data_IF_383897966801
#
_entry.id   IF_383897966801
#
_cell.length_a   1.000
_cell.length_b   1.000
_cell.length_c   1.000
_cell.angle_alpha   90.00
_cell.angle_beta   90.00
_cell.angle_gamma   90.00
#
_symmetry.space_group_name_H-M   'P 1'
#
loop_
_entity.id
_entity.type
_entity.pdbx_description
1 polymer ?
#
# COMPACT_ATOMS: atom_id res chain seq x y z
N UNK A 1 60.68 44.33 40.40
CA UNK A 1 59.28 44.10 40.93
C UNK A 1 58.90 43.02 39.83
N UNK A 2 58.42 42.12 40.91
CA UNK A 2 57.50 41.06 40.96
C UNK A 2 57.96 39.63 40.43
N UNK A 3 57.51 38.53 40.99
CA UNK A 3 58.07 37.49 41.18
C UNK A 3 56.81 36.20 40.21
N UNK A 4 57.21 35.49 40.13
CA UNK A 4 56.71 34.03 39.45
C UNK A 4 55.90 34.00 38.31
N UNK A 5 56.33 32.80 36.93
CA UNK A 5 55.66 31.43 37.12
C UNK A 5 55.82 31.03 36.20
N UNK A 6 55.32 29.70 36.67
CA UNK A 6 55.85 28.39 35.67
C UNK A 6 54.11 28.07 35.14
N UNK A 7 54.15 27.94 34.06
CA UNK A 7 53.27 26.85 33.02
C UNK A 7 53.16 26.08 32.72
N UNK A 8 53.20 24.96 32.37
CA UNK A 8 53.03 23.51 32.09
C UNK A 8 51.72 24.07 30.53
N UNK A 9 52.52 24.08 29.38
CA UNK A 9 51.25 24.39 27.84
C UNK A 9 51.10 22.69 28.09
N UNK A 10 49.93 21.82 28.10
CA UNK A 10 49.12 20.79 27.91
C UNK A 10 49.13 20.67 26.35
N UNK A 11 49.76 19.18 25.77
CA UNK A 11 49.47 18.68 24.94
C UNK A 11 47.73 18.49 24.73
N UNK A 12 46.93 19.72 23.90
CA UNK A 12 45.79 19.50 23.76
C UNK A 12 45.86 18.09 22.32
N UNK A 13 45.52 16.87 22.96
CA UNK A 13 45.19 15.93 21.91
C UNK A 13 43.67 16.42 21.46
N UNK A 14 43.66 16.65 19.98
CA UNK A 14 42.66 17.01 19.55
C UNK A 14 41.86 15.83 19.14
N UNK A 15 40.95 15.50 19.80
CA UNK A 15 40.35 14.11 20.02
C UNK A 15 39.36 14.51 18.44
N UNK A 16 39.70 14.70 17.32
CA UNK A 16 38.54 14.59 15.83
C UNK A 16 37.72 13.21 16.05
N UNK A 17 36.91 13.46 16.98
CA UNK A 17 35.25 12.90 16.52
C UNK A 17 35.86 12.51 15.28
N UNK A 18 35.83 11.42 14.53
CA UNK A 18 35.24 10.81 12.81
C UNK A 18 33.75 10.35 13.52
N UNK A 19 32.99 11.62 13.12
CA UNK A 19 31.70 10.74 12.65
C UNK A 19 31.80 10.09 11.66
N UNK A 20 31.98 8.48 11.45
CA UNK A 20 31.33 7.92 11.08
C UNK A 20 29.68 7.98 10.65
N UNK A 21 29.42 8.56 9.76
CA UNK A 21 27.41 8.67 8.70
C UNK A 21 27.53 7.02 8.89
N UNK A 22 27.73 5.53 9.81
CA UNK A 22 27.04 4.71 9.41
C UNK A 22 26.01 5.27 8.09
N UNK A 23 25.76 4.76 6.99
CA UNK A 23 24.08 5.00 6.62
C UNK A 23 23.46 4.53 7.52
N UNK A 24 22.56 5.32 8.00
CA UNK A 24 21.42 4.85 8.58
C UNK A 24 20.51 4.02 7.37
N UNK A 25 20.51 3.34 6.96
CA UNK A 25 19.51 2.30 5.75
C UNK A 25 18.28 3.06 6.63
N UNK A 26 18.04 3.76 5.83
CA UNK A 26 16.76 4.10 5.55
C UNK A 26 15.99 3.11 5.39
N UNK A 27 14.86 2.40 5.93
CA UNK A 27 14.34 1.50 5.81
C UNK A 27 13.21 2.51 4.49
N UNK A 28 13.57 2.62 3.30
CA UNK A 28 13.14 2.78 2.22
C UNK A 28 12.06 1.89 1.64
N UNK A 29 11.74 1.15 2.25
CA UNK A 29 10.54 -0.13 1.78
C UNK A 29 9.37 0.19 2.21
N UNK A 30 9.23 1.34 3.06
CA UNK A 30 8.04 2.17 3.25
C UNK A 30 6.88 2.36 3.10
N UNK A 31 7.46 2.74 1.64
CA UNK A 31 7.08 4.06 1.03
C UNK A 31 6.91 5.65 1.29
N UNK A 32 6.01 6.59 0.67
CA UNK A 32 5.20 7.60 0.76
C UNK A 32 4.18 7.91 0.99
N UNK A 33 3.62 9.06 1.52
CA UNK A 33 1.97 9.29 1.89
C UNK A 33 1.99 11.07 1.82
N UNK A 34 1.14 11.68 0.85
CA UNK A 34 0.82 12.53 0.61
C UNK A 34 -0.52 12.71 0.93
N UNK A 35 -0.59 14.11 1.45
CA UNK A 35 -1.98 14.83 1.64
C UNK A 35 -2.08 16.10 0.88
N UNK A 36 -3.38 16.51 0.58
CA UNK A 36 -3.98 17.59 -0.12
C UNK A 36 -5.04 17.83 -0.93
N UNK A 37 -5.50 19.00 -1.07
CA UNK A 37 -6.70 19.35 -1.49
C UNK A 37 -7.12 20.22 -3.21
N UNK A 38 -7.63 19.18 -3.92
CA UNK A 38 -8.15 19.91 -5.57
C UNK A 38 -9.32 20.65 -4.75
N UNK A 39 -8.47 22.48 -4.93
CA UNK A 39 -9.16 23.54 -4.69
C UNK A 39 -10.26 23.56 -5.57
N UNK A 40 -9.99 23.65 -6.49
CA UNK A 40 -11.02 24.00 -8.34
C UNK A 40 -10.90 22.77 -9.20
N UNK A 41 -11.65 22.82 -9.84
CA UNK A 41 -12.16 21.51 -11.02
C UNK A 41 -10.82 22.31 -12.02
N UNK A 42 -10.00 20.93 -12.42
CA UNK A 42 -8.69 20.80 -13.15
C UNK A 42 -7.85 20.86 -12.40
N UNK A 43 -7.29 21.29 -11.21
CA UNK A 43 -6.35 21.70 -10.37
C UNK A 43 -5.66 20.17 -10.26
N UNK A 44 -4.30 20.12 -10.59
CA UNK A 44 -3.62 19.80 -10.58
C UNK A 44 -2.52 19.52 -9.23
N UNK A 45 -2.13 18.65 -8.41
CA UNK A 45 -1.32 18.25 -7.59
C UNK A 45 -0.25 17.64 -8.43
N UNK A 46 1.03 17.24 -7.82
CA UNK A 46 2.22 16.72 -8.64
C UNK A 46 3.38 16.71 -7.37
N UNK A 47 4.02 15.22 -7.45
CA UNK A 47 4.77 14.69 -6.58
C UNK A 47 5.57 13.74 -7.52
N UNK A 48 7.03 14.38 -7.31
CA UNK A 48 8.07 13.66 -8.11
C UNK A 48 9.08 12.82 -6.84
N UNK A 49 9.53 12.03 -7.59
CA UNK A 49 10.17 10.51 -6.93
C UNK A 49 11.32 10.15 -7.80
N UNK A 50 12.48 9.82 -7.57
CA UNK A 50 13.45 9.03 -8.00
C UNK A 50 13.07 7.66 -7.90
N UNK A 51 13.30 6.84 -9.01
CA UNK A 51 13.01 5.31 -8.53
C UNK A 51 13.95 4.70 -9.33
N UNK A 52 14.08 3.45 -8.80
CA UNK A 52 14.67 2.46 -9.54
C UNK A 52 14.53 1.62 -10.48
N UNK A 53 15.14 1.21 -11.41
CA UNK A 53 14.57 0.14 -12.26
C UNK A 53 14.63 -0.98 -12.13
N UNK A 54 13.77 -1.99 -11.98
CA UNK A 54 12.95 -3.46 -11.34
C UNK A 54 12.30 -2.82 -9.91
N UNK A 55 12.11 -1.87 -9.57
CA UNK A 55 11.49 -1.63 -8.44
C UNK A 55 10.13 -2.09 -8.46
N UNK A 56 9.38 -2.83 -8.05
CA UNK A 56 7.92 -2.77 -7.78
C UNK A 56 7.19 -1.84 -6.95
N UNK A 57 6.20 -0.84 -7.67
CA UNK A 57 5.35 0.42 -7.06
C UNK A 57 4.30 -0.14 -7.00
N UNK A 58 3.41 0.74 -6.05
CA UNK A 58 2.17 0.37 -5.78
C UNK A 58 1.45 1.98 -5.63
N UNK A 59 0.48 2.29 -5.78
CA UNK A 59 0.00 4.08 -6.05
C UNK A 59 -1.62 3.73 -5.47
N UNK A 60 -2.13 4.32 -4.36
CA UNK A 60 -3.15 4.89 -4.11
C UNK A 60 -3.40 6.37 -4.14
N UNK A 61 -4.21 6.98 -4.59
CA UNK A 61 -5.05 7.91 -4.29
C UNK A 61 -6.55 7.93 -3.87
N UNK A 62 -6.71 7.98 -2.74
CA UNK A 62 -7.77 8.06 -1.80
C UNK A 62 -7.92 9.47 -1.51
N UNK A 63 -9.32 10.04 -2.08
CA UNK A 63 -10.76 11.04 -2.10
C UNK A 63 -10.26 10.86 -0.08
N UNK A 64 -11.10 11.90 0.62
CA UNK A 64 -10.99 11.88 1.82
C UNK A 64 -12.01 12.31 2.08
N UNK A 65 -13.11 11.87 3.43
CA UNK A 65 -14.70 11.98 3.20
C UNK A 65 -15.11 13.44 4.04
N UNK A 66 -15.35 14.40 3.69
CA UNK A 66 -15.58 15.63 4.66
C UNK A 66 -16.68 15.22 5.56
N UNK A 67 -17.51 14.63 5.64
CA UNK A 67 -18.74 13.87 6.28
C UNK A 67 -18.98 12.66 6.20
N UNK A 68 -19.88 11.59 6.98
CA UNK A 68 -19.84 10.49 6.51
C UNK A 68 -20.57 10.13 5.30
N UNK A 69 -19.92 9.52 4.23
CA UNK A 69 -20.92 8.92 3.16
C UNK A 69 -20.95 9.97 2.14
N UNK A 70 -19.98 11.19 2.20
CA UNK A 70 -19.99 12.06 1.57
C UNK A 70 -18.53 11.66 0.44
N UNK A 71 -18.32 11.94 -0.95
CA UNK A 71 -17.62 11.58 -1.63
C UNK A 71 -16.79 12.97 -2.87
N UNK A 72 -16.44 13.97 -2.01
CA UNK A 72 -15.82 15.22 -2.67
C UNK A 72 -15.55 15.06 -3.71
N UNK A 73 -13.89 14.24 -4.11
CA UNK A 73 -13.70 14.03 -5.08
C UNK A 73 -13.84 12.82 -5.89
N UNK A 74 -13.60 13.02 -6.85
CA UNK A 74 -12.87 11.57 -8.43
C UNK A 74 -11.96 11.32 -8.02
N UNK A 75 -11.22 10.73 -7.32
CA UNK A 75 -9.58 10.72 -7.87
C UNK A 75 -9.00 10.03 -9.09
N UNK A 76 -8.22 10.88 -10.13
CA UNK A 76 -7.52 10.36 -10.86
C UNK A 76 -6.18 10.52 -10.45
N UNK A 77 -4.77 9.57 -10.49
CA UNK A 77 -3.65 9.80 -10.68
C UNK A 77 -3.39 9.26 -11.94
N UNK A 78 -2.02 10.15 -12.29
CA UNK A 78 -1.49 9.53 -13.66
C UNK A 78 -0.07 9.73 -13.44
N UNK A 79 0.75 8.84 -14.50
CA UNK A 79 2.11 9.09 -13.68
C UNK A 79 2.77 8.82 -15.09
N UNK A 80 4.11 10.07 -14.85
CA UNK A 80 4.78 10.08 -15.94
C UNK A 80 6.33 9.74 -15.89
N UNK A 81 7.22 8.85 -16.80
CA UNK A 81 8.45 8.92 -16.17
C UNK A 81 9.42 9.24 -17.52
N UNK A 82 10.67 8.89 -17.59
CA UNK A 82 11.63 8.32 -18.17
C UNK A 82 11.13 7.48 -19.37
N UNK A 83 11.68 7.78 -20.97
CA UNK A 83 11.86 7.25 -21.89
C UNK A 83 10.38 6.90 -22.43
N UNK A 84 9.41 7.78 -22.01
CA UNK A 84 8.08 8.23 -22.30
C UNK A 84 6.78 7.26 -21.81
N UNK A 85 7.64 6.58 -20.11
CA UNK A 85 6.36 6.37 -19.34
C UNK A 85 5.49 7.02 -19.27
N UNK A 86 4.10 6.52 -19.16
CA UNK A 86 2.92 7.24 -18.95
C UNK A 86 1.70 6.10 -18.36
N UNK A 87 1.08 6.42 -17.15
CA UNK A 87 0.25 5.56 -17.05
C UNK A 87 -0.71 6.25 -16.21
N UNK A 88 -2.04 5.24 -16.08
CA UNK A 88 -3.12 6.10 -15.04
C UNK A 88 -4.36 5.64 -14.91
N UNK A 89 -4.95 5.81 -13.54
CA UNK A 89 -6.02 5.17 -13.70
C UNK A 89 -7.06 6.10 -12.58
N UNK A 90 -8.35 6.02 -13.24
CA UNK A 90 -9.19 7.16 -12.33
C UNK A 90 -10.18 5.45 -11.41
N UNK A 91 -11.03 6.60 -10.37
CA UNK A 91 -11.70 5.73 -9.76
C UNK A 91 -12.67 4.87 -10.51
N UNK A 92 -12.45 3.88 -10.33
CA UNK A 92 -14.23 2.86 -10.48
C UNK A 92 -15.15 2.94 -10.26
N UNK A 93 -15.70 4.59 -10.20
CA UNK A 93 -17.47 4.91 -10.31
C UNK A 93 -18.25 4.05 -9.41
N UNK A 94 -17.70 3.53 -8.25
CA UNK A 94 -18.46 3.88 -6.72
C UNK A 94 -18.48 4.77 -5.83
N UNK A 95 -19.54 4.82 -5.07
CA UNK A 95 -20.05 5.96 -4.24
C UNK A 95 -19.41 6.33 -3.21
N UNK A 96 -18.47 5.54 -2.53
CA UNK A 96 -17.42 5.68 -1.63
C UNK A 96 -16.15 6.32 -1.47
N UNK A 97 -15.46 7.19 -0.71
CA UNK A 97 -14.27 7.49 -0.42
C UNK A 97 -13.76 6.10 0.67
N UNK A 98 -12.27 5.92 0.27
CA UNK A 98 -11.57 5.07 1.38
C UNK A 98 -12.46 3.30 0.42
N UNK A 99 -13.14 3.34 -0.67
CA UNK A 99 -13.38 2.16 -0.90
C UNK A 99 -12.34 1.43 -1.85
N UNK A 100 -12.24 0.13 -2.41
CA UNK A 100 -11.50 -0.10 -3.60
C UNK A 100 -11.53 0.38 -5.06
N UNK A 101 -12.72 0.90 -5.38
CA UNK A 101 -13.12 1.89 -6.05
C UNK A 101 -11.68 3.03 -6.50
N UNK A 102 -11.07 4.06 -5.48
CA UNK A 102 -10.26 4.78 -5.16
C UNK A 102 -9.00 4.65 -6.65
N UNK A 103 -8.83 5.39 -6.82
CA UNK A 103 -7.53 5.39 -7.93
C UNK A 103 -6.12 4.54 -7.45
N UNK A 104 -6.08 3.60 -8.20
CA UNK A 104 -4.98 2.50 -7.55
C UNK A 104 -4.20 1.94 -8.92
N UNK A 105 -2.70 2.52 -8.48
CA UNK A 105 -2.06 2.04 -10.12
C UNK A 105 -0.91 1.37 -9.72
N UNK A 106 -0.57 -0.02 -10.05
CA UNK A 106 0.90 -1.00 -9.78
C UNK A 106 1.28 -0.77 -10.95
N UNK A 107 2.94 -0.69 -11.04
CA UNK A 107 3.78 -0.97 -11.86
C UNK A 107 5.71 -1.36 -11.70
N UNK A 108 6.09 -2.29 -12.25
CA UNK A 108 7.17 -2.35 -12.13
C UNK A 108 8.00 -1.32 -12.99
N UNK A 109 9.34 -0.61 -12.32
CA UNK A 109 9.93 0.28 -12.91
C UNK A 109 10.29 0.56 -13.71
N UNK A 110 10.39 0.42 -15.17
CA UNK A 110 11.05 0.38 -16.34
C UNK A 110 12.38 0.81 -16.33
N UNK A 111 12.66 1.53 -15.86
CA UNK A 111 13.95 2.77 -15.93
C UNK A 111 14.32 3.44 -14.71
N UNK A 112 15.48 3.74 -14.23
CA UNK A 112 15.70 4.36 -12.84
C UNK A 112 15.65 5.95 -13.60
N UNK A 113 15.18 6.71 -12.64
CA UNK A 113 15.26 8.15 -13.06
C UNK A 113 13.76 8.53 -12.20
N UNK A 114 13.73 9.95 -12.61
CA UNK A 114 12.43 10.68 -12.13
C UNK A 114 11.27 10.81 -12.28
N UNK A 115 10.16 10.41 -11.62
CA UNK A 115 9.13 9.97 -11.55
C UNK A 115 8.22 10.73 -11.91
N UNK A 116 7.04 11.67 -12.07
CA UNK A 116 6.39 12.52 -11.61
C UNK A 116 4.38 11.50 -11.46
N UNK A 117 3.86 11.77 -10.16
CA UNK A 117 2.68 11.40 -10.15
C UNK A 117 1.90 12.68 -10.28
N UNK A 118 0.42 12.72 -10.64
CA UNK A 118 -0.61 13.85 -10.91
C UNK A 118 -1.60 13.23 -10.17
N UNK A 119 -1.37 13.93 -9.33
CA UNK A 119 -3.30 13.51 -8.16
C UNK A 119 -4.41 14.58 -8.60
N UNK A 120 -5.08 14.42 -9.44
CA UNK A 120 -6.40 15.22 -9.68
C UNK A 120 -7.64 14.36 -9.76
N UNK A 121 -8.51 15.59 -9.54
CA UNK A 121 -10.23 15.45 -9.98
C UNK A 121 -10.76 14.89 -11.59
N UNK A 122 -11.68 13.84 -11.37
CA UNK A 122 -12.34 12.99 -12.55
C UNK A 122 -13.41 14.78 -13.20
N UNK A 123 -13.39 15.05 -14.06
CA UNK A 123 -14.01 16.50 -14.55
C UNK A 123 -14.17 17.55 -13.88
N UNK A 124 -15.15 17.57 -12.82
CA UNK A 124 -15.28 18.74 -11.63
C UNK A 124 -15.26 18.90 -10.77
N UNK A 125 -14.85 17.47 -9.94
CA UNK A 125 -14.74 16.77 -8.70
C UNK A 125 -13.40 17.54 -8.32
N UNK A 126 -13.54 18.22 -7.01
CA UNK A 126 -12.87 18.86 -6.36
C UNK A 126 -13.09 18.40 -4.77
N UNK A 127 -12.01 17.84 -3.64
CA UNK A 127 -12.02 17.50 -2.20
C UNK A 127 -10.73 17.21 -1.89
N UNK A 128 -9.96 17.06 -0.60
CA UNK A 128 -9.33 16.65 0.15
C UNK A 128 -9.07 14.97 0.04
N UNK A 129 -7.95 14.76 -0.43
CA UNK A 129 -7.00 13.76 -0.69
C UNK A 129 -6.09 13.14 -0.10
N UNK A 130 -5.90 11.91 0.27
CA UNK A 130 -4.16 11.05 0.47
C UNK A 130 -3.84 10.15 -0.72
N UNK A 131 -2.70 10.54 -1.09
CA UNK A 131 -2.20 9.62 -1.62
C UNK A 131 -0.89 8.84 -1.31
N UNK A 132 -0.61 7.91 -1.39
CA UNK A 132 0.06 6.60 -0.89
C UNK A 132 0.97 6.16 -2.60
N UNK A 133 2.46 5.98 -2.00
CA UNK A 133 2.90 5.51 -2.97
C UNK A 133 4.14 4.60 -2.85
N UNK A 134 3.90 3.46 -2.46
CA UNK A 134 4.51 2.22 -1.99
C UNK A 134 5.57 1.26 -2.94
N UNK A 135 6.65 0.65 -2.15
CA UNK A 135 7.89 0.09 -2.55
C UNK A 135 7.65 -1.18 -2.09
N UNK A 136 8.36 -1.83 -2.89
CA UNK A 136 8.20 -3.68 -2.52
C UNK A 136 7.54 -4.38 -3.35
N UNK A 137 7.70 -6.05 -3.58
CA UNK A 137 6.74 -6.75 -4.06
C UNK A 137 5.33 -6.64 -3.44
N UNK A 138 5.66 -6.06 -1.80
CA UNK A 138 4.06 -6.20 -1.00
C UNK A 138 4.55 -4.92 -0.11
N UNK A 139 4.21 -3.39 -0.99
CA UNK A 139 4.67 -2.31 -0.17
C UNK A 139 3.11 -2.37 1.19
N UNK A 140 3.92 -2.62 2.15
CA UNK A 140 3.44 -2.77 2.77
C UNK A 140 2.43 -1.26 3.52
N UNK A 141 1.39 -0.96 2.91
CA UNK A 141 0.38 0.48 3.19
C UNK A 141 -0.05 -0.99 4.26
N UNK A 142 0.61 -0.62 5.03
CA UNK A 142 0.43 -0.10 6.88
C UNK A 142 -0.63 0.89 6.75
N UNK A 143 -1.98 1.36 7.31
CA UNK A 143 -2.49 2.23 8.17
C UNK A 143 -3.86 2.21 7.62
N UNK A 144 -4.96 2.10 8.32
CA UNK A 144 -5.47 2.69 9.75
C UNK A 144 -6.71 1.34 10.18
N UNK A 145 -5.93 1.07 11.24
CA UNK A 145 -6.69 1.14 12.69
C UNK A 145 -6.07 0.67 13.95
N UNK A 146 -6.07 1.45 14.73
CA UNK A 146 -5.32 1.38 15.96
C UNK A 146 -5.94 -0.33 16.88
N UNK A 147 -5.44 -1.76 16.82
CA UNK A 147 -5.84 -2.45 17.41
C UNK A 147 -6.67 -3.57 16.47
N UNK A 148 -6.22 -3.34 15.09
CA UNK A 148 -6.74 -4.16 13.76
C UNK A 148 -5.53 -5.31 13.96
N UNK A 149 -5.59 -6.57 13.99
CA UNK A 149 -4.63 -7.62 13.81
C UNK A 149 -4.29 -7.93 11.99
N UNK A 150 -5.63 -7.39 11.49
CA UNK A 150 -5.20 -7.93 9.93
C UNK A 150 -3.93 -7.71 9.58
N UNK A 151 -3.32 -8.25 8.71
CA UNK A 151 -2.04 -8.54 7.78
C UNK A 151 -2.49 -7.36 6.49
N UNK A 152 -3.71 -7.45 5.87
CA UNK A 152 -3.53 -6.38 5.01
C UNK A 152 -4.78 -5.20 4.92
N UNK A 153 -3.82 -4.37 5.76
CA UNK A 153 -4.72 -3.21 6.79
C UNK A 153 -5.11 -1.81 5.96
N UNK A 154 -5.29 -2.53 4.69
CA UNK A 154 -5.48 -1.06 3.80
C UNK A 154 -6.87 -0.67 3.53
N UNK A 155 -7.57 0.52 3.48
CA UNK A 155 -8.62 0.85 4.13
C UNK A 155 -9.57 0.85 2.92
N UNK A 156 -8.79 0.15 1.38
CA UNK A 156 -9.52 -0.35 0.39
C UNK A 156 -9.31 -1.95 0.01
N UNK A 157 -9.49 -2.65 1.06
CA UNK A 157 -9.77 -3.88 0.91
C UNK A 157 -11.05 -4.39 0.76
N UNK A 158 -10.93 -5.59 -0.51
CA UNK A 158 -12.04 -6.30 -0.08
C UNK A 158 -12.11 -7.47 0.61
N UNK A 159 -11.58 -7.71 1.28
CA UNK A 159 -11.47 -8.90 2.17
C UNK A 159 -10.47 -8.45 3.57
N UNK A 160 -10.69 -8.92 4.06
CA UNK A 160 -9.78 -9.18 5.64
C UNK A 160 -8.96 -10.18 5.87
N UNK A 161 -8.12 -10.09 5.83
CA UNK A 161 -6.76 -11.48 6.26
C UNK A 161 -6.10 -11.50 7.33
N UNK A 162 -6.31 -12.51 8.37
CA UNK A 162 -5.83 -12.44 9.81
C UNK A 162 -5.27 -13.72 9.33
N UNK A 163 -3.85 -13.74 10.21
CA UNK A 163 -2.56 -14.93 10.30
C UNK A 163 -1.91 -14.58 11.07
N UNK A 164 -1.89 -14.73 12.33
CA UNK A 164 -1.47 -14.32 13.47
C UNK A 164 -1.35 -16.09 14.54
N UNK A 165 -0.75 -15.91 15.47
CA UNK A 165 -0.83 -16.60 16.92
C UNK A 165 -1.92 -16.65 17.51
N UNK A 166 -2.63 -15.84 17.39
CA UNK A 166 -3.87 -16.00 18.40
C UNK A 166 -4.99 -16.58 17.69
N UNK A 167 -5.13 -16.82 16.51
CA UNK A 167 -5.56 -17.43 15.32
C UNK A 167 -5.48 -19.04 15.63
N UNK A 168 -6.05 -19.86 14.87
CA UNK A 168 -5.70 -21.44 14.40
C UNK A 168 -5.99 -21.66 13.28
N UNK A 169 -5.88 -20.29 12.33
CA UNK A 169 -6.49 -20.34 10.82
C UNK A 169 -5.82 -19.94 10.00
N UNK A 170 -5.72 -19.77 8.74
CA UNK A 170 -6.11 -18.37 7.63
C UNK A 170 -7.43 -17.91 7.77
N UNK A 171 -7.57 -17.03 8.58
CA UNK A 171 -9.05 -16.25 8.07
C UNK A 171 -9.47 -15.08 7.48
N UNK A 172 -9.60 -15.34 6.52
CA UNK A 172 -10.04 -14.62 5.49
C UNK A 172 -11.75 -14.14 5.37
N UNK A 173 -11.79 -12.66 5.79
CA UNK A 173 -13.60 -12.28 5.46
C UNK A 173 -13.45 -11.12 4.19
N UNK A 174 -14.75 -11.38 3.41
CA UNK A 174 -14.67 -10.36 2.18
C UNK A 174 -15.29 -9.29 2.95
N UNK A 175 -15.18 -8.14 2.31
CA UNK A 175 -15.75 -6.94 2.55
C UNK A 175 -16.61 -6.59 1.52
N UNK A 176 -18.19 -6.16 2.23
CA UNK A 176 -18.43 -5.55 0.63
C UNK A 176 -18.28 -4.16 0.53
N UNK A 177 -18.64 -4.21 -1.31
CA UNK A 177 -17.85 -3.26 -1.78
C UNK A 177 -19.75 -2.39 -2.10
N UNK A 178 -19.21 -0.92 -1.93
CA UNK A 178 -20.59 -0.30 -3.15
C UNK A 178 -21.42 -1.20 -4.24
N UNK A 179 -22.27 -1.57 -3.92
CA UNK A 179 -22.78 -2.41 -5.02
C UNK A 179 -22.78 -3.81 -4.43
N UNK A 180 -22.06 -4.77 -4.07
CA UNK A 180 -21.96 -5.78 -3.69
C UNK A 180 -23.78 -6.11 -3.18
N UNK A 181 -24.23 -6.81 -3.61
CA UNK A 181 -25.74 -7.15 -3.21
C UNK A 181 -25.69 -7.95 -2.40
N UNK A 182 -25.38 -7.69 -1.11
CA UNK A 182 -25.58 -9.13 -0.15
C UNK A 182 -26.73 -8.43 1.01
N UNK A 183 -27.37 -8.98 0.77
CA UNK A 183 -29.20 -8.60 1.67
C UNK A 183 -28.81 -8.22 2.68
N UNK A 184 -28.70 -6.77 3.39
CA UNK A 184 -28.51 -5.88 4.31
C UNK A 184 -27.65 -5.89 4.78
N UNK A 185 -26.32 -6.08 4.19
CA UNK A 185 -24.82 -5.39 4.39
C UNK A 185 -24.75 -3.80 3.62
N UNK A 186 -24.30 -3.41 4.85
CA UNK A 186 -23.76 -1.69 4.15
C UNK A 186 -22.17 -2.09 3.41
N UNK A 187 -21.69 -0.92 2.70
CA UNK A 187 -20.43 -0.69 2.23
C UNK A 187 -19.30 -0.92 3.32
N UNK A 188 -18.19 -1.57 3.30
CA UNK A 188 -17.35 -2.07 4.41
C UNK A 188 -17.70 -3.17 5.44
N UNK A 189 -18.77 -3.98 5.43
CA UNK A 189 -19.55 -4.63 6.35
C UNK A 189 -18.60 -5.93 5.68
N UNK A 190 -18.21 -6.34 6.64
CA UNK A 190 -17.67 -8.17 6.16
C UNK A 190 -18.16 -9.16 6.33
N UNK A 191 -18.14 -10.07 5.53
CA UNK A 191 -18.44 -11.38 5.88
C UNK A 191 -18.14 -12.86 5.22
N UNK A 192 -18.00 -13.84 6.19
CA UNK A 192 -17.53 -14.66 6.00
C UNK A 192 -17.05 -15.43 4.86
N UNK A 193 -15.98 -15.42 4.68
CA UNK A 193 -15.20 -15.51 3.36
C UNK A 193 -14.63 -17.03 3.21
N UNK A 194 -13.18 -17.26 3.77
CA UNK A 194 -12.18 -18.36 3.40
C UNK A 194 -12.01 -18.74 5.08
N UNK A 195 -11.75 -20.33 5.37
CA UNK A 195 -10.98 -20.00 6.90
C UNK A 195 -10.39 -21.60 7.12
N UNK A 196 -8.91 -21.71 6.90
CA UNK A 196 -8.48 -22.75 6.24
C UNK A 196 -7.35 -22.74 7.69
N UNK A 197 -7.88 -24.32 8.37
CA UNK A 197 -6.44 -24.03 9.29
C UNK A 197 -5.59 -24.76 9.20
N UNK A 198 -3.96 -23.96 10.03
CA UNK A 198 -2.46 -23.61 9.86
C UNK A 198 -2.19 -24.96 9.25
N UNK A 199 -3.22 -26.70 9.93
CA UNK A 199 -2.40 -27.78 9.90
C UNK A 199 -3.12 -28.20 8.07
N UNK A 200 -3.75 -27.51 7.42
CA UNK A 200 -4.26 -27.69 6.15
C UNK A 200 -3.52 -27.05 4.90
N UNK A 201 -2.52 -26.13 5.63
CA UNK A 201 -1.63 -25.23 4.37
C UNK A 201 -1.13 -26.16 3.82
N UNK A 202 -1.07 -25.77 2.54
CA UNK A 202 0.05 -27.11 1.82
C UNK A 202 1.71 -26.28 1.77
N UNK A 203 2.48 -27.23 1.40
CA UNK A 203 4.06 -26.68 1.21
C UNK A 203 4.04 -26.02 0.56
N UNK A 204 5.10 -25.08 -0.10
CA UNK A 204 5.28 -24.21 -1.15
C UNK A 204 5.69 -25.30 -2.48
N UNK A 205 4.90 -25.10 -3.68
CA UNK A 205 4.58 -25.71 -4.48
C UNK A 205 5.88 -25.61 -5.30
N UNK A 206 6.66 -26.54 -6.30
CA UNK A 206 8.18 -26.06 -7.21
C UNK A 206 7.29 -25.83 -8.02
N UNK A 207 8.37 -25.06 -8.93
CA UNK A 207 8.41 -24.40 -10.38
C UNK A 207 7.45 -24.53 -11.22
N UNK A 208 7.41 -25.91 -10.95
CA UNK A 208 6.65 -27.44 -12.30
C UNK A 208 5.27 -27.54 -11.78
N UNK A 209 5.29 -27.31 -10.57
CA UNK A 209 3.31 -27.43 -10.25
C UNK A 209 2.21 -26.40 -9.68
N UNK A 210 3.56 -24.96 -10.00
CA UNK A 210 2.84 -24.03 -10.04
C UNK A 210 1.82 -23.63 -8.84
N UNK A 211 1.15 -22.83 -8.94
CA UNK A 211 0.85 -21.56 -7.82
C UNK A 211 -0.51 -22.79 -7.67
N UNK A 212 -0.97 -23.21 -6.19
CA UNK A 212 -1.73 -23.70 -5.43
C UNK A 212 -3.14 -23.05 -5.06
N UNK A 213 -3.86 -23.74 -5.80
CA UNK A 213 -5.77 -22.61 -4.81
C UNK A 213 -5.95 -23.41 -3.84
N UNK A 214 -5.83 -23.46 -2.79
CA UNK A 214 -5.87 -23.66 -1.62
C UNK A 214 -7.53 -23.74 -1.31
N UNK A 215 -8.39 -22.67 -1.83
CA UNK A 215 -9.74 -22.54 -1.44
C UNK A 215 -10.21 -21.30 -2.09
N UNK A 216 -11.52 -21.42 -2.67
CA UNK A 216 -12.14 -20.73 -3.58
C UNK A 216 -13.57 -20.36 -2.54
N UNK A 217 -14.07 -19.58 -2.31
CA UNK A 217 -15.12 -18.53 -1.66
C UNK A 217 -15.60 -18.07 -2.20
N UNK A 218 -16.86 -17.57 -3.56
CA UNK A 218 -17.13 -16.49 -4.32
C UNK A 218 -16.49 -16.15 -5.35
N UNK A 219 -15.94 -15.03 -5.23
CA UNK A 219 -14.95 -14.16 -5.88
C UNK A 219 -13.58 -13.56 -4.91
N UNK A 220 -13.46 -14.86 -3.81
CA UNK A 220 -12.14 -14.80 -2.52
C UNK A 220 -11.24 -16.00 -3.49
N UNK A 221 -9.95 -15.88 -3.82
CA UNK A 221 -9.42 -17.13 -3.95
C UNK A 221 -8.16 -17.06 -3.11
N UNK A 222 -7.45 -18.03 -2.59
CA UNK A 222 -6.37 -17.75 -1.40
C UNK A 222 -5.86 -19.23 -2.24
N UNK A 223 -4.31 -18.57 -2.05
CA UNK A 223 -3.47 -19.25 -2.81
C UNK A 223 -2.16 -19.84 -2.12
N UNK A 224 -1.37 -21.08 -2.60
CA UNK A 224 -0.06 -21.11 -1.99
C UNK A 224 1.13 -20.76 -3.26
N UNK A 225 2.21 -19.57 -3.32
CA UNK A 225 2.14 -19.30 -4.55
C UNK A 225 3.84 -20.35 -4.51
N UNK A 226 4.68 -20.63 -6.16
CA UNK A 226 5.93 -21.24 -5.91
C UNK A 226 7.18 -20.29 -4.90
N UNK A 227 6.58 -18.97 -5.17
CA UNK A 227 7.56 -17.99 -4.14
C UNK A 227 7.98 -18.89 -2.66
N UNK A 228 7.42 -19.02 -2.04
CA UNK A 228 6.74 -19.96 -0.65
C UNK A 228 5.99 -18.70 -0.50
N UNK A 229 5.42 -17.78 -0.94
CA UNK A 229 4.32 -16.38 -0.21
C UNK A 229 2.97 -17.31 -0.31
N UNK A 230 1.81 -16.81 0.19
CA UNK A 230 0.50 -16.97 0.72
C UNK A 230 -0.24 -15.56 -0.45
N UNK A 231 -1.13 -15.99 -1.51
CA UNK A 231 -1.78 -14.72 -1.92
C UNK A 231 -2.97 -14.97 -2.02
N UNK A 232 -4.29 -14.23 -1.59
CA UNK A 232 -5.51 -13.56 -1.51
C UNK A 232 -5.61 -13.00 -2.82
N UNK A 233 -6.50 -13.09 -3.76
CA UNK A 233 -7.39 -12.37 -5.00
C UNK A 233 -8.94 -12.32 -4.43
N UNK A 234 -9.42 -11.38 -4.27
CA UNK A 234 -10.79 -10.90 -4.78
C UNK A 234 -11.45 -10.00 -5.95
N UNK A 235 -12.06 -10.81 -7.11
CA UNK A 235 -12.79 -9.77 -7.57
C UNK A 235 -12.78 -11.06 -8.83
N UNK A 236 -12.07 -10.79 -10.26
CA UNK A 236 -12.90 -9.48 -10.50
C UNK A 236 -14.10 -8.88 -10.30
N UNK A 237 -13.95 -7.44 -10.05
CA UNK A 237 -15.61 -6.50 -9.85
C UNK A 237 -16.07 -6.16 -11.22
N UNK A 238 -17.25 -5.34 -11.36
CA UNK A 238 -17.66 -5.31 -12.52
C UNK A 238 -16.84 -4.78 -13.80
N UNK A 239 -15.51 -3.94 -13.16
CA UNK A 239 -14.65 -3.52 -13.94
C UNK A 239 -13.58 -4.22 -14.25
N UNK A 240 -13.61 -5.75 -13.83
CA UNK A 240 -12.70 -6.11 -14.16
C UNK A 240 -11.51 -6.31 -12.94
N UNK A 241 -11.69 -5.52 -12.37
CA UNK A 241 -9.99 -4.32 -11.35
C UNK A 241 -10.65 -6.04 -9.99
N UNK A 242 -9.24 -6.48 -9.75
CA UNK A 242 -8.89 -7.43 -9.09
C UNK A 242 -8.12 -7.02 -7.69
N UNK A 243 -8.57 -7.26 -6.73
CA UNK A 243 -7.65 -6.74 -5.42
C UNK A 243 -6.98 -8.25 -4.91
N UNK A 244 -5.53 -7.63 -5.22
CA UNK A 244 -4.53 -8.94 -4.38
C UNK A 244 -3.56 -8.78 -3.38
N UNK A 245 -3.77 -9.45 -2.71
CA UNK A 245 -2.79 -9.39 -1.06
C UNK A 245 -1.94 -10.95 -0.99
N UNK A 246 -0.73 -10.51 -1.18
CA UNK A 246 0.75 -11.75 -0.82
C UNK A 246 1.43 -11.45 0.40
N UNK A 247 1.76 -12.71 1.14
CA UNK A 247 2.40 -12.46 2.56
C UNK A 247 2.99 -13.43 2.75
N UNK A 248 4.47 -13.21 3.56
CA UNK A 248 5.57 -14.76 3.48
C UNK A 248 4.74 -15.67 4.33
N UNK A 249 3.92 -16.05 5.09
CA UNK A 249 3.84 -17.02 5.88
C UNK A 249 2.96 -16.74 7.04
N UNK A 250 2.50 -17.71 7.69
CA UNK A 250 1.33 -17.58 8.69
C UNK A 250 2.32 -18.59 10.11
N UNK A 251 1.95 -18.63 11.17
CA UNK A 251 2.68 -19.27 12.12
C UNK A 251 2.72 -21.01 12.71
#
# INVERSE_FOLDING_TARGET
MRLRSVHIIGLIVALTSLIFALPMLADDSAGFRYTGTISFAGEVDTYDLDLNAGEPVTVDLICDEIAPGNRPLDPVVDITGPDGFNTGNDDGGSQGCNSASSSHLEFTVPVSGTYTFRARGFSITTGPYSLYIAFGPHGNNAFFDPGDDRINRQAYAYASVYCDAANNRVAIYGINSDGATVAGGKDGDGFPGIFVPYSDLPATPSAEDGNILIEQSGNIRFYRLTSGEYQVMVGPDSEGKEYVVVWDGCP
#
